data_IF_588797256507
#
_entry.id   IF_588797256507
#
_cell.length_a   1.000
_cell.length_b   1.000
_cell.length_c   1.000
_cell.angle_alpha   90.00
_cell.angle_beta   90.00
_cell.angle_gamma   90.00
#
_symmetry.space_group_name_H-M   'P 1'
#
loop_
_entity.id
_entity.type
_entity.pdbx_description
1 polymer ?
#
# COMPACT_ATOMS: atom_id res chain seq x y z
N UNK A 1 -20.40 -8.40 -18.73
CA UNK A 1 -19.97 -7.46 -18.37
C UNK A 1 -19.77 -6.03 -19.38
N UNK A 2 -20.08 -6.97 -20.86
CA UNK A 2 -20.11 -5.93 -22.18
C UNK A 2 -20.99 -4.33 -22.04
N UNK A 3 -21.92 -4.82 -21.06
CA UNK A 3 -22.72 -3.09 -20.76
C UNK A 3 -22.66 -2.69 -19.06
N UNK A 4 -22.45 -3.48 -18.22
CA UNK A 4 -22.23 -2.87 -17.10
C UNK A 4 -21.67 -2.46 -16.36
N UNK A 5 -20.25 -2.92 -16.94
CA UNK A 5 -18.53 -2.23 -16.48
C UNK A 5 -18.92 -0.67 -16.80
N UNK A 6 -19.37 -0.78 -19.03
CA UNK A 6 -18.35 0.23 -19.34
C UNK A 6 -19.77 1.74 -18.60
N UNK A 7 -20.68 0.98 -18.28
CA UNK A 7 -21.49 2.28 -17.81
C UNK A 7 -21.66 3.07 -16.49
N UNK A 8 -20.82 2.05 -15.63
CA UNK A 8 -20.50 1.93 -14.60
C UNK A 8 -19.15 3.18 -14.37
N UNK A 9 -18.22 2.31 -15.34
CA UNK A 9 -16.89 3.44 -15.68
C UNK A 9 -17.33 4.78 -16.13
N UNK A 10 -18.07 5.25 -17.15
CA UNK A 10 -18.40 6.29 -17.89
C UNK A 10 -19.03 6.92 -16.74
N UNK A 11 -20.05 6.31 -15.64
CA UNK A 11 -21.18 7.30 -15.31
C UNK A 11 -20.10 7.24 -14.08
N UNK A 12 -19.06 7.23 -12.96
CA UNK A 12 -18.09 7.42 -12.46
C UNK A 12 -17.13 8.33 -12.87
N UNK A 13 -16.59 8.31 -14.16
CA UNK A 13 -15.96 9.43 -14.98
C UNK A 13 -16.56 10.58 -14.96
N UNK A 14 -17.90 11.02 -15.48
CA UNK A 14 -18.76 12.10 -15.63
C UNK A 14 -18.92 12.48 -14.31
N UNK A 15 -19.50 11.90 -13.04
CA UNK A 15 -19.30 12.27 -11.64
C UNK A 15 -17.82 12.97 -11.54
N UNK A 16 -17.19 12.37 -11.41
CA UNK A 16 -15.60 12.89 -11.37
C UNK A 16 -15.46 14.52 -11.63
N UNK A 17 -15.47 14.11 -13.37
CA UNK A 17 -15.79 15.40 -13.80
C UNK A 17 -16.55 16.75 -12.92
N UNK A 18 -18.11 16.34 -13.18
CA UNK A 18 -18.46 17.24 -12.20
C UNK A 18 -18.39 17.65 -10.96
N UNK A 19 -17.70 17.12 -10.20
CA UNK A 19 -17.55 16.89 -8.77
C UNK A 19 -16.09 18.00 -9.30
N UNK A 20 -14.81 17.81 -10.03
CA UNK A 20 -13.68 18.71 -10.07
C UNK A 20 -13.86 20.12 -10.45
N UNK A 21 -15.40 19.93 -11.89
CA UNK A 21 -15.77 21.44 -11.91
C UNK A 21 -16.49 21.93 -10.85
N UNK A 22 -17.11 21.53 -9.82
CA UNK A 22 -17.55 22.11 -8.63
C UNK A 22 -16.86 22.54 -7.46
N UNK A 23 -15.58 21.79 -7.32
CA UNK A 23 -15.18 21.91 -6.00
C UNK A 23 -13.85 22.24 -6.38
N UNK A 24 -12.86 21.99 -7.30
CA UNK A 24 -11.54 21.84 -7.44
C UNK A 24 -11.06 23.27 -8.34
N UNK A 25 -10.15 23.67 -8.07
CA UNK A 25 -9.92 25.15 -8.47
C UNK A 25 -8.23 24.92 -8.98
N UNK A 26 -7.65 25.47 -9.84
CA UNK A 26 -6.15 25.50 -9.78
C UNK A 26 -5.58 26.93 -8.81
N UNK A 27 -4.19 26.96 -8.76
CA UNK A 27 -3.94 27.95 -7.94
C UNK A 27 -3.73 29.12 -9.01
N UNK A 28 -4.27 30.03 -8.02
CA UNK A 28 -4.15 31.59 -9.27
C UNK A 28 -3.28 32.50 -8.31
N UNK A 29 -2.58 33.25 -9.28
CA UNK A 29 -1.60 34.24 -8.92
C UNK A 29 -2.04 35.12 -7.85
N UNK A 30 -3.17 35.49 -7.42
CA UNK A 30 -4.04 36.62 -7.22
C UNK A 30 -4.18 36.03 -5.45
N UNK A 31 -4.05 34.79 -5.06
CA UNK A 31 -3.81 34.67 -3.43
C UNK A 31 -2.62 34.87 -2.81
N UNK A 32 -1.49 34.65 -4.17
CA UNK A 32 0.11 35.30 -3.17
C UNK A 32 0.12 36.28 -2.51
N UNK A 33 -0.52 37.51 -3.05
CA UNK A 33 -0.97 39.08 -2.79
C UNK A 33 -1.43 39.36 -1.31
N UNK A 34 -2.13 38.40 -0.26
CA UNK A 34 -2.78 38.35 0.99
C UNK A 34 -2.57 38.22 1.99
N UNK A 35 -1.27 37.69 1.91
CA UNK A 35 -0.38 38.49 3.51
C UNK A 35 0.29 40.02 3.23
N UNK A 36 -0.12 40.91 3.79
CA UNK A 36 0.42 42.04 3.86
C UNK A 36 1.73 42.15 4.16
N UNK A 37 2.60 41.24 5.21
CA UNK A 37 3.56 41.53 5.94
C UNK A 37 4.82 40.07 5.87
N UNK A 38 5.07 39.84 4.88
CA UNK A 38 6.33 39.07 4.68
C UNK A 38 6.66 39.22 3.69
N UNK A 39 8.63 39.78 3.28
CA UNK A 39 9.06 39.92 2.80
C UNK A 39 9.60 39.00 1.72
N UNK A 40 8.97 37.71 1.31
CA UNK A 40 9.03 36.58 0.90
C UNK A 40 9.12 36.85 -0.70
N UNK A 41 10.09 36.81 -1.83
CA UNK A 41 10.14 36.59 -2.92
C UNK A 41 9.11 35.90 -3.71
N UNK A 42 8.52 36.21 -4.97
CA UNK A 42 7.68 35.46 -5.54
C UNK A 42 8.08 34.23 -6.33
N UNK A 43 9.47 34.16 -6.35
CA UNK A 43 10.43 32.84 -6.17
C UNK A 43 10.22 31.67 -5.52
N UNK A 44 10.10 31.95 -4.17
CA UNK A 44 9.60 31.14 -3.36
C UNK A 44 9.12 29.98 -3.12
N UNK A 45 7.85 30.30 -3.48
CA UNK A 45 6.60 29.62 -3.78
C UNK A 45 6.54 28.48 -5.01
N UNK A 46 7.14 29.12 -5.59
CA UNK A 46 7.53 28.56 -7.35
C UNK A 46 8.62 27.31 -7.12
N UNK A 47 9.73 27.83 -6.03
CA UNK A 47 10.58 26.58 -5.87
C UNK A 47 9.96 25.45 -4.65
N UNK A 48 9.00 25.88 -4.15
CA UNK A 48 8.33 24.99 -3.66
C UNK A 48 7.58 23.80 -3.75
N UNK A 49 6.45 24.23 -4.97
CA UNK A 49 6.13 23.03 -6.29
C UNK A 49 6.85 22.40 -7.10
N UNK A 50 8.26 22.56 -7.00
CA UNK A 50 9.17 22.12 -8.03
C UNK A 50 10.15 21.09 -6.89
N UNK A 51 10.08 21.58 -5.38
CA UNK A 51 10.54 20.24 -4.45
C UNK A 51 10.16 19.27 -4.21
N UNK A 52 8.32 19.25 -4.33
CA UNK A 52 7.59 18.30 -4.24
C UNK A 52 7.09 17.49 -5.01
N UNK A 53 7.69 17.77 -6.27
CA UNK A 53 7.07 16.95 -7.72
C UNK A 53 7.92 15.43 -7.40
N UNK A 54 9.28 15.68 -7.06
CA UNK A 54 10.23 14.49 -7.65
C UNK A 54 9.45 13.15 -6.27
N UNK A 55 9.32 13.56 -4.98
CA UNK A 55 8.59 12.64 -4.31
C UNK A 55 7.05 12.46 -4.73
N UNK A 56 6.47 13.32 -5.29
CA UNK A 56 5.35 12.85 -5.62
C UNK A 56 5.57 11.57 -7.07
N UNK A 57 6.20 11.86 -8.02
CA UNK A 57 6.77 10.84 -9.01
C UNK A 57 7.08 9.71 -8.73
N UNK A 58 8.08 9.50 -7.24
CA UNK A 58 8.35 7.83 -6.62
C UNK A 58 7.07 7.30 -6.22
N UNK A 59 6.43 8.05 -5.45
CA UNK A 59 4.63 7.72 -5.33
C UNK A 59 4.28 7.25 -5.70
N UNK A 60 3.87 7.95 -7.05
CA UNK A 60 3.42 7.75 -8.14
C UNK A 60 4.12 6.07 -8.68
N UNK A 61 5.00 6.29 -9.10
CA UNK A 61 5.43 5.02 -9.39
C UNK A 61 5.33 3.87 -8.59
N UNK A 62 5.55 3.97 -7.33
CA UNK A 62 5.31 2.77 -6.15
C UNK A 62 3.45 2.42 -6.48
N UNK A 63 2.41 3.34 -6.84
CA UNK A 63 0.99 2.78 -6.68
C UNK A 63 0.92 2.34 -8.40
N UNK A 64 1.53 2.68 -9.53
CA UNK A 64 1.16 2.19 -10.72
C UNK A 64 1.78 1.03 -10.87
N UNK A 65 3.18 1.41 -10.73
CA UNK A 65 4.18 -0.38 -11.29
C UNK A 65 4.58 -0.86 -10.00
N UNK A 66 4.88 -0.14 -8.70
CA UNK A 66 5.26 -0.95 -7.63
C UNK A 66 4.16 -2.28 -7.35
N UNK A 67 2.83 -1.95 -6.89
CA UNK A 67 1.62 -2.65 -5.99
C UNK A 67 1.43 -3.46 -7.71
N UNK A 68 1.60 -2.46 -8.47
CA UNK A 68 1.00 -3.26 -9.88
C UNK A 68 1.92 -4.77 -10.73
N UNK A 69 3.17 -4.47 -10.44
CA UNK A 69 3.88 -5.96 -10.63
C UNK A 69 3.57 -6.32 -10.12
N UNK A 70 4.17 -5.88 -8.32
CA UNK A 70 4.20 -6.98 -7.23
C UNK A 70 3.34 -8.22 -7.89
N UNK A 71 1.74 -7.63 -7.29
CA UNK A 71 0.78 -8.80 -7.51
C UNK A 71 0.82 -9.16 -9.25
N UNK A 72 1.43 -9.11 -9.76
CA UNK A 72 1.54 -10.00 -11.30
C UNK A 72 1.93 -11.77 -10.66
N UNK A 73 2.52 -11.84 -9.73
CA UNK A 73 3.47 -13.43 -8.97
C UNK A 73 2.01 -14.16 -9.63
N UNK A 74 1.26 -14.19 -9.89
CA UNK A 74 -0.22 -14.89 -9.74
C UNK A 74 0.06 -15.39 -11.43
N UNK A 75 0.63 -16.80 -11.31
CA UNK A 75 1.09 -17.22 -12.96
C UNK A 75 -0.19 -17.23 -14.16
N UNK A 76 -1.43 -16.86 -13.95
CA UNK A 76 -2.32 -16.59 -15.06
C UNK A 76 -3.38 -15.74 -14.63
N UNK A 77 -2.98 -14.57 -13.90
CA UNK A 77 -3.68 -13.39 -13.36
C UNK A 77 -2.59 -11.73 -14.04
N UNK A 78 -1.79 -12.04 -14.61
CA UNK A 78 -0.53 -10.97 -14.79
C UNK A 78 -1.68 -9.76 -15.22
N UNK A 79 -1.94 -9.83 -16.29
CA UNK A 79 -3.24 -8.70 -16.92
C UNK A 79 -3.79 -8.33 -16.26
N UNK A 80 -4.72 -9.51 -15.70
CA UNK A 80 -5.95 -8.86 -14.53
C UNK A 80 -5.12 -8.28 -13.37
N UNK A 81 -3.95 -8.63 -12.83
CA UNK A 81 -3.68 -8.05 -11.73
C UNK A 81 -3.48 -6.25 -12.21
N UNK A 82 -2.75 -6.25 -13.47
CA UNK A 82 -1.93 -4.96 -13.69
C UNK A 82 -2.87 -3.93 -14.38
N UNK A 83 -4.18 -4.40 -15.53
CA UNK A 83 -4.69 -3.49 -15.75
C UNK A 83 -5.95 -3.31 -14.90
N UNK A 84 -6.30 -4.10 -13.54
CA UNK A 84 -6.86 -3.69 -12.89
C UNK A 84 -6.24 -2.48 -11.68
N UNK A 85 -4.77 -2.76 -11.13
CA UNK A 85 -4.59 -2.03 -10.88
C UNK A 85 -4.36 -0.69 -10.83
N UNK A 86 -3.96 -0.80 -12.41
CA UNK A 86 -4.70 0.75 -13.75
C UNK A 86 -5.67 1.28 -13.19
N UNK A 87 -6.74 0.84 -13.33
CA UNK A 87 -8.04 1.20 -13.42
C UNK A 87 -8.55 1.53 -11.92
N UNK A 88 -7.95 0.97 -10.97
CA UNK A 88 -8.36 0.83 -9.43
C UNK A 88 -7.41 2.68 -8.83
N UNK A 89 -6.26 2.71 -9.40
CA UNK A 89 -5.23 3.87 -9.69
C UNK A 89 -6.12 5.14 -10.28
N UNK A 90 -6.19 4.66 -11.78
CA UNK A 90 -6.82 6.24 -12.29
C UNK A 90 -8.29 6.58 -11.71
N UNK A 91 -9.18 5.79 -11.05
CA UNK A 91 -10.22 6.10 -10.38
C UNK A 91 -9.50 6.53 -8.71
N UNK A 92 -9.19 6.33 -8.08
CA UNK A 92 -8.60 6.62 -6.77
C UNK A 92 -7.95 7.64 -6.70
N UNK A 93 -7.23 8.00 -7.65
CA UNK A 93 -6.92 9.50 -8.21
C UNK A 93 -7.75 10.84 -7.60
N UNK A 94 -8.31 10.42 -8.73
CA UNK A 94 -9.65 11.39 -8.96
C UNK A 94 -10.48 11.82 -7.78
N UNK A 95 -10.94 10.31 -7.11
CA UNK A 95 -11.64 10.40 -6.09
C UNK A 95 -11.05 11.13 -4.53
N UNK A 96 -9.82 10.39 -4.26
CA UNK A 96 -8.72 10.44 -3.48
C UNK A 96 -9.03 12.18 -3.15
N UNK A 97 -8.59 13.16 -4.34
CA UNK A 97 -8.66 14.03 -4.02
C UNK A 97 -9.23 15.06 -4.12
N UNK A 98 -10.67 14.43 -4.70
CA UNK A 98 -12.19 15.29 -4.27
C UNK A 98 -12.53 14.56 -2.73
N UNK A 99 -12.23 13.66 -2.23
CA UNK A 99 -12.86 12.93 -1.16
C UNK A 99 -12.08 13.69 0.19
N UNK A 100 -10.40 13.68 -0.42
CA UNK A 100 -9.64 14.36 0.84
C UNK A 100 -10.25 15.90 1.22
N UNK A 101 -9.79 16.37 -0.46
CA UNK A 101 -10.16 17.95 0.01
C UNK A 101 -11.20 18.48 0.29
N UNK A 102 -12.43 17.59 0.02
CA UNK A 102 -13.86 18.31 0.32
C UNK A 102 -13.52 18.47 1.97
N UNK A 103 -13.48 17.62 2.33
CA UNK A 103 -12.92 16.95 4.27
C UNK A 103 -12.28 17.93 4.54
N UNK A 104 -11.33 18.20 4.38
CA UNK A 104 -10.24 19.27 4.19
C UNK A 104 -10.59 20.44 4.30
N UNK A 105 -11.17 20.93 3.07
CA UNK A 105 -12.08 22.53 3.05
C UNK A 105 -13.40 22.23 3.90
N UNK A 106 -13.71 21.55 4.76
CA UNK A 106 -15.51 21.61 5.02
C UNK A 106 -16.37 21.57 4.32
N UNK A 107 -16.08 21.28 2.99
CA UNK A 107 -17.39 21.45 1.80
C UNK A 107 -17.09 22.63 1.09
N UNK A 108 -16.42 23.38 1.24
CA UNK A 108 -15.57 24.92 0.50
C UNK A 108 -14.97 23.85 -0.85
N UNK A 109 -14.94 25.12 -2.16
CA UNK A 109 -13.80 24.69 -2.90
C UNK A 109 -12.54 24.75 -2.19
N UNK A 110 -11.54 23.68 -2.70
CA UNK A 110 -9.98 23.93 -2.77
C UNK A 110 -9.25 24.20 -3.57
N UNK A 111 -7.41 24.29 -3.28
CA UNK A 111 -7.08 25.12 -4.85
C UNK A 111 -6.24 23.57 -4.60
N UNK A 112 -5.84 22.95 -6.33
CA UNK A 112 -5.23 21.61 -6.00
C UNK A 112 -3.46 21.77 -6.05
N UNK A 113 -2.52 21.49 -5.11
CA UNK A 113 -1.17 21.50 -5.20
C UNK A 113 -1.24 19.99 -5.39
N UNK A 114 0.38 19.98 -5.08
CA UNK A 114 1.35 18.34 -5.58
C UNK A 114 0.77 17.70 -3.93
N UNK A 115 0.55 18.42 -3.11
CA UNK A 115 0.48 18.01 -1.71
C UNK A 115 -0.92 17.02 -2.13
N UNK A 116 -1.88 17.44 -2.49
CA UNK A 116 -3.40 16.73 -2.69
C UNK A 116 -2.77 15.54 -3.80
N UNK A 117 -2.34 15.88 -4.35
CA UNK A 117 -1.89 14.83 -5.32
C UNK A 117 -1.07 13.70 -4.90
N UNK A 118 0.10 13.55 -3.90
CA UNK A 118 0.35 12.65 -3.09
C UNK A 118 -0.65 11.92 -2.24
N UNK A 119 -1.62 13.28 -1.50
CA UNK A 119 -2.07 12.34 -0.16
C UNK A 119 -3.52 11.44 -1.52
N UNK A 120 -4.01 11.58 -2.32
CA UNK A 120 -4.57 10.83 -3.42
C UNK A 120 -3.95 9.56 -3.98
N UNK A 121 -2.80 9.45 -3.96
CA UNK A 121 -1.68 8.47 -4.10
C UNK A 121 -1.75 7.59 -2.59
N UNK A 122 -1.67 7.93 -1.69
CA UNK A 122 -1.64 7.31 -0.26
C UNK A 122 -3.73 6.98 0.06
N UNK A 123 -4.43 7.71 -0.26
CA UNK A 123 -6.03 6.85 -0.43
C UNK A 123 -5.92 5.97 -1.22
N UNK A 124 -5.17 5.83 -2.66
CA UNK A 124 -5.18 5.22 -3.50
C UNK A 124 -4.30 3.37 -3.15
N UNK A 125 -3.04 4.27 -2.15
CA UNK A 125 -2.39 2.68 -1.94
C UNK A 125 -2.92 1.68 -0.63
N UNK A 126 -4.01 2.63 0.36
CA UNK A 126 -4.67 1.88 0.97
C UNK A 126 -5.73 0.65 0.06
N UNK A 127 -6.51 1.55 -1.00
CA UNK A 127 -6.76 0.44 -1.76
C UNK A 127 -6.47 -0.77 -2.68
N UNK A 128 -5.32 -0.42 -2.63
CA UNK A 128 -3.98 -1.25 -3.40
C UNK A 128 -3.63 -2.07 -2.58
N UNK A 129 -3.56 -2.21 -1.37
CA UNK A 129 -3.33 -2.96 -0.24
C UNK A 129 -4.57 -3.96 -0.57
N UNK A 130 -5.76 -3.04 -0.01
CA UNK A 130 -6.67 -4.18 0.10
C UNK A 130 -7.38 -4.60 -0.91
N UNK A 131 -6.91 -4.57 -2.16
CA UNK A 131 -6.93 -5.48 -3.34
C UNK A 131 -6.28 -6.48 -3.47
N UNK A 132 -4.82 -6.49 -3.09
CA UNK A 132 -4.08 -7.75 -2.79
C UNK A 132 -4.86 -8.66 -2.13
N UNK A 133 -5.46 -8.51 -1.13
CA UNK A 133 -6.45 -9.80 -0.15
C UNK A 133 -7.31 -10.15 -1.00
N UNK A 134 -7.96 -9.41 -1.93
CA UNK A 134 -9.03 -10.00 -2.91
C UNK A 134 -8.53 -9.99 -4.06
N UNK A 135 -7.34 -10.49 -4.50
CA UNK A 135 -6.96 -10.49 -5.73
C UNK A 135 -7.15 -12.09 -6.45
N UNK A 136 -7.54 -11.66 -7.84
CA UNK A 136 -7.88 -13.17 -8.59
C UNK A 136 -9.43 -13.36 -7.73
N UNK A 137 -9.99 -12.72 -6.68
CA UNK A 137 -11.46 -13.19 -6.62
C UNK A 137 -12.17 -12.15 -6.42
N UNK A 138 -12.24 -10.95 -7.53
CA UNK A 138 -12.84 -9.80 -7.73
C UNK A 138 -12.99 -9.44 -8.80
N UNK A 139 -14.25 -8.74 -9.38
CA UNK A 139 -14.16 -8.73 -10.59
C UNK A 139 -13.94 -7.04 -10.90
N UNK A 140 -13.40 -6.27 -11.95
CA UNK A 140 -13.56 -4.88 -12.12
C UNK A 140 -14.65 -4.24 -11.67
N UNK A 141 -15.75 -4.32 -11.70
CA UNK A 141 -16.97 -3.53 -11.22
C UNK A 141 -17.02 -3.73 -9.84
N UNK A 142 -16.92 -4.52 -8.95
CA UNK A 142 -16.74 -5.01 -7.55
C UNK A 142 -15.17 -3.97 -7.41
N UNK A 143 -14.13 -3.90 -7.97
CA UNK A 143 -12.70 -3.43 -7.46
C UNK A 143 -13.22 -1.57 -7.44
N UNK A 144 -14.35 -1.39 -8.77
CA UNK A 144 -14.46 0.28 -8.78
C UNK A 144 -15.57 0.78 -7.36
N UNK A 145 -16.24 -0.73 -7.53
CA UNK A 145 -16.97 -0.31 -5.82
C UNK A 145 -16.80 -0.03 -4.97
N UNK A 146 -15.21 -1.04 -4.54
CA UNK A 146 -14.55 -0.85 -3.16
C UNK A 146 -13.39 0.57 -3.37
N UNK A 147 -13.24 0.74 -4.32
CA UNK A 147 -12.36 1.87 -4.49
C UNK A 147 -12.91 3.21 -3.95
N UNK A 148 -14.47 3.16 -4.48
CA UNK A 148 -15.25 4.31 -4.20
C UNK A 148 -15.78 4.29 -2.50
N UNK A 149 -16.15 3.46 -2.22
CA UNK A 149 -16.50 3.36 -0.87
C UNK A 149 -15.02 3.11 0.28
N UNK A 150 -13.73 2.87 0.18
CA UNK A 150 -13.06 2.17 0.91
C UNK A 150 -12.04 4.21 0.80
N UNK A 151 -11.83 4.13 -0.35
CA UNK A 151 -11.41 5.88 -0.03
C UNK A 151 -12.42 7.25 0.73
N UNK A 152 -13.91 6.60 0.93
CA UNK A 152 -14.59 7.70 1.47
C UNK A 152 -14.31 7.43 3.08
N UNK A 153 -14.10 5.71 3.18
CA UNK A 153 -14.18 5.24 5.16
C UNK A 153 -12.40 5.90 5.43
N UNK A 154 -11.84 5.99 4.21
CA UNK A 154 -10.07 6.12 4.37
C UNK A 154 -10.12 7.97 4.71
N UNK A 155 -10.76 8.42 3.79
CA UNK A 155 -10.53 10.18 4.33
C UNK A 155 -11.19 10.33 5.58
N UNK A 156 -12.31 9.95 6.28
CA UNK A 156 -12.82 9.88 7.59
C UNK A 156 -11.94 9.35 8.44
N UNK A 157 -11.24 8.13 8.33
CA UNK A 157 -10.09 7.80 9.26
C UNK A 157 -8.77 8.77 9.23
N UNK A 158 -8.84 9.10 8.27
CA UNK A 158 -7.69 10.02 8.32
C UNK A 158 -7.56 11.11 8.95
N UNK A 159 -8.85 11.87 8.49
CA UNK A 159 -9.41 13.37 9.92
C UNK A 159 -9.03 13.05 10.71
N UNK A 160 -10.29 11.56 11.28
CA UNK A 160 -10.07 10.94 13.05
C UNK A 160 -8.95 11.06 13.39
N UNK A 161 -7.65 10.39 12.57
CA UNK A 161 -6.55 9.61 13.46
C UNK A 161 -5.14 10.95 13.75
N UNK A 162 -5.70 12.43 12.37
CA UNK A 162 -4.64 13.25 12.26
C UNK A 162 -5.28 15.06 13.10
N UNK A 163 -6.51 15.00 12.67
CA UNK A 163 -7.09 16.07 12.86
C UNK A 163 -7.93 15.65 14.54
N UNK A 164 -8.44 14.90 14.80
CA UNK A 164 -9.22 14.52 16.45
C UNK A 164 -8.38 13.78 16.91
N UNK A 165 -7.56 12.89 16.87
CA UNK A 165 -6.68 12.02 17.81
C UNK A 165 -5.22 12.88 17.84
N UNK A 166 -5.01 13.56 17.21
CA UNK A 166 -3.54 14.39 17.24
C UNK A 166 -2.70 13.31 17.21
N UNK A 167 -2.80 12.09 16.31
CA UNK A 167 -1.69 11.22 16.11
C UNK A 167 -0.41 11.14 15.13
N UNK A 168 0.67 10.53 15.47
CA UNK A 168 1.90 11.00 14.28
C UNK A 168 1.68 10.02 13.69
N UNK A 169 1.67 10.14 12.34
CA UNK A 169 1.68 8.94 11.21
C UNK A 169 2.24 9.14 10.03
N UNK A 170 3.27 9.86 10.17
CA UNK A 170 4.16 10.53 8.95
C UNK A 170 4.11 9.71 7.62
N UNK A 171 4.26 8.50 7.94
CA UNK A 171 4.85 7.26 6.77
C UNK A 171 3.13 6.60 6.85
N UNK A 172 2.21 6.57 7.42
CA UNK A 172 0.87 6.24 7.18
C UNK A 172 1.05 4.78 7.71
N UNK A 173 1.82 4.30 8.59
CA UNK A 173 1.68 2.80 9.17
C UNK A 173 0.75 2.35 9.29
N UNK A 174 -0.32 3.23 10.27
CA UNK A 174 -1.62 2.86 10.32
C UNK A 174 -2.89 3.54 9.48
N UNK A 175 -2.95 4.40 9.00
CA UNK A 175 -4.27 5.28 8.20
C UNK A 175 -3.71 4.91 6.77
N UNK A 176 -3.01 4.34 6.45
CA UNK A 176 -2.84 3.20 4.97
C UNK A 176 -2.75 1.65 4.92
N UNK A 177 -1.26 1.69 6.00
CA UNK A 177 -0.92 0.33 5.49
C UNK A 177 -2.23 -0.57 6.73
N UNK A 178 -2.01 -0.72 8.08
CA UNK A 178 -2.93 -1.54 9.05
C UNK A 178 -4.17 -1.26 8.52
N UNK A 179 -5.28 0.17 8.19
CA UNK A 179 -6.09 0.32 7.51
C UNK A 179 -6.53 -0.43 6.30
N UNK A 180 -5.50 -0.79 5.39
CA UNK A 180 -6.02 -1.02 3.88
C UNK A 180 -5.82 -3.16 4.70
N UNK A 181 -4.83 -2.96 5.46
CA UNK A 181 -4.42 -4.79 5.46
C UNK A 181 -5.80 -5.53 6.10
N UNK A 182 -6.83 -4.38 7.04
CA UNK A 182 -7.67 -5.10 7.57
C UNK A 182 -9.21 -4.56 7.09
N UNK A 183 -8.95 -3.53 6.44
CA UNK A 183 -10.05 -3.54 5.31
C UNK A 183 -10.13 -4.60 4.10
N UNK A 184 -9.20 -4.41 3.68
CA UNK A 184 -9.06 -5.72 2.55
C UNK A 184 -9.42 -6.93 3.34
N UNK A 185 -8.83 -7.84 4.27
CA UNK A 185 -9.09 -9.07 5.04
C UNK A 185 -10.75 -9.22 5.43
N UNK A 186 -11.64 -7.94 6.03
CA UNK A 186 -12.90 -7.73 6.07
C UNK A 186 -13.23 -7.49 4.61
N UNK A 187 -13.38 -7.07 3.50
CA UNK A 187 -13.99 -7.63 2.44
C UNK A 187 -13.67 -9.29 2.27
N UNK A 188 -12.26 -9.52 2.03
CA UNK A 188 -12.41 -10.98 1.69
C UNK A 188 -12.46 -12.03 2.47
N UNK A 189 -13.18 -11.50 3.71
CA UNK A 189 -14.30 -12.12 4.73
C UNK A 189 -15.70 -12.06 4.51
N UNK A 190 -16.21 -10.82 4.08
CA UNK A 190 -17.68 -11.35 3.47
C UNK A 190 -17.95 -11.89 2.09
N UNK A 191 -16.78 -11.95 1.14
CA UNK A 191 -16.47 -12.22 -0.14
C UNK A 191 -15.97 -14.00 -0.30
N UNK A 192 -16.09 -14.42 1.14
CA UNK A 192 -15.73 -16.03 0.88
C UNK A 192 -16.43 -17.24 0.57
N UNK A 193 -15.71 -17.92 -0.20
CA UNK A 193 -16.17 -18.70 -0.86
C UNK A 193 -15.82 -20.08 -0.02
N UNK A 194 -16.66 -21.11 0.55
CA UNK A 194 -16.19 -22.45 0.96
C UNK A 194 -15.87 -23.03 -0.34
N UNK A 195 -16.07 -23.58 -1.20
CA UNK A 195 -15.59 -24.19 -2.56
C UNK A 195 -14.29 -23.91 -2.54
N UNK A 196 -13.11 -22.58 -2.34
CA UNK A 196 -12.00 -22.34 -2.31
C UNK A 196 -11.04 -22.43 -0.95
N UNK A 197 -11.87 -23.32 0.04
CA UNK A 197 -10.78 -23.78 1.22
C UNK A 197 -10.22 -24.31 1.35
N UNK A 198 -10.02 -24.90 0.20
CA UNK A 198 -8.24 -26.17 0.02
C UNK A 198 -7.54 -25.34 -1.48
N UNK A 199 -7.53 -24.16 -1.26
CA UNK A 199 -7.18 -23.32 -2.70
C UNK A 199 -7.29 -22.75 -3.74
N UNK A 200 -7.01 -22.13 -4.69
CA UNK A 200 -7.39 -22.40 -6.38
C UNK A 200 -6.30 -23.15 -7.01
N UNK A 201 -6.65 -24.03 -8.18
CA UNK A 201 -5.09 -24.59 -8.74
C UNK A 201 -4.70 -23.49 -9.63
N UNK A 202 -4.72 -22.36 -9.20
CA UNK A 202 -4.31 -21.15 -10.03
C UNK A 202 -3.50 -20.18 -9.19
N UNK A 203 -3.63 -20.69 -8.11
CA UNK A 203 -3.49 -19.72 -6.93
C UNK A 203 -1.71 -20.20 -6.99
N UNK A 204 -0.85 -20.12 -7.95
CA UNK A 204 0.92 -20.65 -7.78
C UNK A 204 1.22 -19.53 -9.02
N UNK A 205 2.57 -19.41 -8.51
CA UNK A 205 3.34 -18.55 -9.25
C UNK A 205 4.33 -19.35 -10.09
N UNK A 206 5.15 -19.08 -11.37
CA UNK A 206 5.73 -19.50 -11.91
C UNK A 206 7.26 -18.54 -12.07
N UNK A 207 8.55 -19.43 -12.37
CA UNK A 207 9.73 -18.48 -12.70
C UNK A 207 9.45 -16.71 -13.36
N UNK A 208 9.07 -16.75 -14.48
CA UNK A 208 8.74 -15.31 -15.01
C UNK A 208 7.57 -14.39 -14.56
N UNK A 209 6.66 -15.10 -13.78
CA UNK A 209 5.51 -14.41 -12.85
C UNK A 209 6.18 -13.89 -11.38
N UNK A 210 7.07 -14.74 -11.05
CA UNK A 210 7.94 -14.14 -9.89
C UNK A 210 9.18 -13.02 -10.15
N UNK A 211 9.63 -13.33 -11.68
CA UNK A 211 10.60 -12.38 -11.90
C UNK A 211 10.06 -11.20 -12.18
N UNK A 212 8.66 -10.90 -12.59
CA UNK A 212 8.12 -9.33 -12.81
C UNK A 212 7.35 -9.07 -11.65
N UNK A 213 6.84 -10.21 -10.44
CA UNK A 213 6.35 -9.68 -9.15
C UNK A 213 8.08 -8.86 -8.62
N UNK A 214 8.92 -9.84 -8.34
CA UNK A 214 10.51 -8.64 -8.41
C UNK A 214 10.69 -7.23 -8.97
N UNK A 215 9.68 -7.48 -10.14
CA UNK A 215 10.36 -5.44 -10.36
C UNK A 215 9.31 -4.77 -9.25
N UNK A 216 8.21 -5.01 -8.99
CA UNK A 216 6.97 -4.08 -8.41
C UNK A 216 7.86 -4.21 -6.95
N UNK A 217 8.70 -4.91 -6.52
CA UNK A 217 9.32 -5.03 -4.96
C UNK A 217 10.77 -3.85 -5.35
N UNK A 218 10.87 -4.23 -6.56
CA UNK A 218 11.98 -3.00 -6.52
C UNK A 218 11.63 -1.70 -6.61
N UNK A 219 11.09 -1.35 -7.25
CA UNK A 219 10.01 -0.26 -7.23
C UNK A 219 9.32 0.25 -5.84
N UNK A 220 8.64 -0.55 -5.17
CA UNK A 220 8.40 -0.43 -3.59
C UNK A 220 9.51 0.14 -2.68
N UNK A 221 10.51 -0.84 -3.12
CA UNK A 221 11.58 -0.66 -1.83
C UNK A 221 12.54 0.61 -1.93
N UNK A 222 12.53 1.27 -3.50
CA UNK A 222 13.82 1.95 -3.81
C UNK A 222 13.20 2.75 -3.37
N UNK A 223 11.69 3.72 -4.01
CA UNK A 223 10.94 4.72 -3.44
C UNK A 223 10.07 5.16 -2.51
N UNK A 224 10.18 3.78 -1.52
CA UNK A 224 9.79 3.79 -0.34
C UNK A 224 10.42 4.81 0.88
N UNK A 225 11.37 5.04 1.15
CA UNK A 225 12.28 6.72 1.78
C UNK A 225 11.26 7.84 1.14
N UNK A 226 11.30 7.94 -0.01
CA UNK A 226 10.09 8.98 -0.51
C UNK A 226 8.73 8.98 -0.33
N UNK A 227 7.88 8.15 -0.25
CA UNK A 227 6.87 7.19 0.27
C UNK A 227 6.54 7.97 2.13
N UNK A 228 7.96 7.24 2.97
CA UNK A 228 7.26 7.96 4.04
C UNK A 228 8.01 9.26 4.32
N UNK A 229 8.65 10.33 3.46
CA UNK A 229 8.96 11.49 4.04
C UNK A 229 8.14 12.73 3.48
N UNK A 230 7.12 12.07 2.41
CA UNK A 230 6.37 13.49 1.10
C UNK A 230 5.86 14.50 1.85
N UNK A 231 5.23 13.73 2.89
CA UNK A 231 4.37 14.53 3.84
C UNK A 231 4.73 15.22 4.86
N UNK A 232 6.20 14.88 5.29
CA UNK A 232 7.17 15.18 6.58
C UNK A 232 7.57 16.84 6.38
N UNK A 233 7.63 17.36 7.07
CA UNK A 233 8.53 18.66 7.15
C UNK A 233 9.37 18.81 6.62
N UNK A 234 9.77 19.69 5.77
CA UNK A 234 11.17 20.02 5.24
C UNK A 234 12.04 20.23 5.92
N UNK A 235 13.27 19.96 5.66
CA UNK A 235 14.18 19.72 6.29
C UNK A 235 14.78 19.18 7.06
N UNK A 236 14.85 19.05 8.46
CA UNK A 236 15.38 18.19 9.51
C UNK A 236 14.65 16.43 9.86
N UNK A 237 13.34 17.00 9.88
CA UNK A 237 12.39 15.67 9.66
C UNK A 237 12.04 15.29 8.42
N UNK A 238 11.93 15.63 7.40
CA UNK A 238 12.17 15.02 5.82
C UNK A 238 13.28 14.21 5.88
N UNK A 239 14.67 14.42 6.34
CA UNK A 239 15.97 13.90 6.41
C UNK A 239 16.11 12.85 7.24
N UNK A 240 15.45 12.66 8.32
CA UNK A 240 15.24 11.58 8.87
C UNK A 240 14.43 10.38 9.03
N UNK A 241 12.82 11.11 8.09
CA UNK A 241 12.34 9.68 7.22
C UNK A 241 13.11 9.20 6.31
N UNK A 242 13.63 9.82 5.35
CA UNK A 242 14.30 9.37 4.74
C UNK A 242 14.99 8.36 4.79
N UNK A 243 16.41 8.64 5.79
CA UNK A 243 17.63 8.01 6.37
C UNK A 243 16.88 6.76 7.56
N UNK A 244 15.81 6.88 7.85
CA UNK A 244 15.34 5.96 8.99
C UNK A 244 14.90 4.72 8.07
N UNK A 245 13.78 5.17 7.16
CA UNK A 245 12.95 4.59 6.21
C UNK A 245 14.03 3.21 5.38
N UNK A 246 15.11 4.50 4.81
CA UNK A 246 16.48 3.46 4.23
C UNK A 246 17.19 2.36 5.13
N UNK A 247 17.09 2.24 6.02
CA UNK A 247 18.00 1.54 7.02
C UNK A 247 17.00 0.80 7.73
N UNK A 248 16.04 0.80 8.19
CA UNK A 248 15.23 -0.06 8.02
C UNK A 248 14.44 -0.92 7.06
N UNK A 249 14.11 -0.35 5.98
CA UNK A 249 14.40 -1.38 4.96
C UNK A 249 15.29 -2.30 4.53
N UNK A 250 16.60 -2.03 4.78
CA UNK A 250 17.81 -2.82 4.83
C UNK A 250 17.67 -4.35 5.90
N UNK A 251 18.03 -3.37 6.39
CA UNK A 251 17.96 -4.62 8.00
C UNK A 251 16.50 -5.78 7.85
N UNK A 252 15.24 -5.05 7.36
CA UNK A 252 14.54 -6.03 6.45
C UNK A 252 14.50 -7.09 6.22
N UNK A 253 15.21 -6.64 4.94
CA UNK A 253 15.95 -7.56 3.73
C UNK A 253 16.79 -8.72 4.36
N UNK A 254 17.25 -8.00 4.72
CA UNK A 254 19.07 -9.32 5.69
C UNK A 254 18.01 -9.74 6.50
N UNK A 255 17.30 -9.46 7.28
CA UNK A 255 16.15 -10.33 8.22
C UNK A 255 15.48 -11.21 7.74
N UNK A 256 14.83 -10.91 6.67
CA UNK A 256 13.69 -11.93 5.70
C UNK A 256 14.09 -12.91 4.84
N UNK A 257 15.44 -12.63 4.22
CA UNK A 257 16.45 -13.39 3.95
C UNK A 257 17.03 -14.49 4.37
N UNK A 258 17.69 -14.40 5.65
CA UNK A 258 18.17 -15.02 7.16
C UNK A 258 16.71 -16.15 7.10
N UNK A 259 15.69 -15.85 7.65
CA UNK A 259 14.31 -15.76 8.05
C UNK A 259 13.77 -17.04 7.00
N UNK A 260 14.06 -16.65 6.23
CA UNK A 260 13.28 -17.47 4.60
C UNK A 260 14.06 -18.79 4.49
N UNK A 261 15.67 -18.78 4.38
CA UNK A 261 16.29 -20.01 4.29
C UNK A 261 16.04 -20.34 5.82
N UNK A 262 16.35 -20.16 6.92
CA UNK A 262 15.81 -21.37 8.05
C UNK A 262 14.43 -21.72 8.12
N UNK A 263 13.69 -21.30 8.13
CA UNK A 263 12.41 -21.61 7.44
C UNK A 263 11.69 -22.48 7.00
N UNK A 264 12.79 -22.35 5.59
CA UNK A 264 12.57 -23.25 4.31
C UNK A 264 13.17 -24.96 4.34
N UNK A 265 12.69 -26.01 3.76
CA UNK A 265 13.54 -27.24 3.82
C UNK A 265 14.93 -26.70 2.75
N UNK A 266 15.27 -27.61 3.74
CA UNK A 266 17.39 -27.63 3.18
C UNK A 266 18.01 -25.82 2.55
N UNK A 267 17.45 -24.93 3.21
CA UNK A 267 17.89 -23.71 2.94
C UNK A 267 17.34 -22.60 2.33
N UNK A 268 16.83 -23.23 1.08
CA UNK A 268 16.43 -22.62 0.48
C UNK A 268 15.85 -20.96 0.53
N UNK A 269 15.59 -20.32 -0.48
CA UNK A 269 14.87 -19.27 -0.12
C UNK A 269 13.59 -18.82 -0.89
N UNK A 270 12.61 -18.64 -0.63
CA UNK A 270 10.97 -18.65 -1.24
C UNK A 270 11.17 -17.38 -1.65
N UNK A 271 10.16 -17.31 -3.12
CA UNK A 271 10.55 -15.73 -3.48
C UNK A 271 9.10 -15.08 -2.69
N UNK A 272 8.18 -15.67 -2.67
CA UNK A 272 7.08 -14.83 -1.72
C UNK A 272 7.80 -13.97 -0.74
N UNK A 273 8.44 -15.19 -0.01
CA UNK A 273 9.06 -14.29 1.27
C UNK A 273 9.87 -12.91 0.73
N UNK A 274 10.80 -13.12 -0.28
CA UNK A 274 11.76 -12.06 -0.65
C UNK A 274 10.73 -11.02 -1.51
N UNK A 275 9.85 -11.33 -2.51
CA UNK A 275 8.83 -9.97 -2.52
C UNK A 275 8.33 -9.21 -1.59
N UNK A 276 7.68 -9.71 -0.66
CA UNK A 276 6.79 -9.48 0.44
C UNK A 276 7.73 -8.80 1.83
N UNK A 277 8.49 -9.84 2.32
CA UNK A 277 8.60 -9.70 3.88
C UNK A 277 10.16 -8.71 4.05
N UNK A 278 10.56 -8.01 2.62
CA UNK A 278 11.86 -7.48 2.36
C UNK A 278 11.30 -5.50 2.64
N UNK A 279 9.81 -5.56 2.40
CA UNK A 279 9.12 -4.24 2.40
C UNK A 279 8.76 -4.52 3.78
N UNK A 280 8.80 -4.64 4.71
CA UNK A 280 8.46 -4.27 5.76
C UNK A 280 8.50 -3.74 6.54
N UNK A 281 10.13 -3.39 6.49
CA UNK A 281 10.85 -2.94 7.54
C UNK A 281 10.35 -1.00 6.58
N UNK A 282 9.80 -0.91 5.73
CA UNK A 282 9.18 0.46 4.86
C UNK A 282 8.11 0.83 5.69
N UNK A 283 6.86 -0.47 5.54
CA UNK A 283 5.55 -0.08 6.50
C UNK A 283 5.99 -0.04 8.17
N UNK A 284 6.68 -1.21 8.62
CA UNK A 284 6.82 -0.60 10.13
C UNK A 284 7.34 0.81 10.93
N UNK A 285 7.97 1.26 9.47
CA UNK A 285 9.13 2.36 10.29
C UNK A 285 8.55 4.16 9.91
N UNK A 286 7.02 3.41 9.07
CA UNK A 286 6.20 4.87 8.84
C UNK A 286 5.95 5.76 10.11
N UNK A 287 5.17 5.10 10.82
CA UNK A 287 4.59 5.73 11.86
C UNK A 287 5.96 7.35 12.79
N UNK A 288 7.00 6.43 12.89
CA UNK A 288 7.93 7.20 13.32
C UNK A 288 9.19 7.57 12.63
N UNK A 289 8.89 7.45 11.42
CA UNK A 289 10.19 8.03 10.22
C UNK A 289 10.84 9.43 10.34
N UNK A 290 10.12 10.21 10.60
CA UNK A 290 10.48 11.65 11.00
C UNK A 290 10.55 11.93 12.38
N UNK A 291 10.41 11.07 13.28
CA UNK A 291 10.89 11.04 15.49
C UNK A 291 12.24 11.08 14.77
N UNK A 292 13.12 11.46 15.95
CA UNK A 292 14.28 11.91 16.44
C UNK A 292 14.71 10.66 17.16
N UNK A 293 14.93 9.02 16.36
CA UNK A 293 15.81 8.14 16.08
C UNK A 293 17.08 8.23 16.13
N UNK A 294 17.73 7.50 16.44
CA UNK A 294 19.04 7.17 15.86
C UNK A 294 18.88 6.17 14.85
N UNK A 295 19.97 6.20 14.44
CA UNK A 295 19.89 5.18 12.79
C UNK A 295 19.34 3.49 13.17
N UNK A 296 20.01 2.84 14.23
CA UNK A 296 20.45 1.50 14.92
C UNK A 296 18.92 1.26 15.10
N UNK A 297 17.71 2.31 15.89
CA UNK A 297 16.39 1.79 15.86
C UNK A 297 16.08 1.95 14.91
N UNK A 298 16.05 2.32 13.89
CA UNK A 298 15.49 2.22 12.28
C UNK A 298 15.97 0.83 12.23
N UNK A 299 17.11 0.28 12.25
CA UNK A 299 17.34 -0.87 11.59
C UNK A 299 16.80 -2.16 13.09
N UNK A 300 16.84 -1.39 13.88
CA UNK A 300 16.09 -2.61 14.73
C UNK A 300 14.66 -2.85 14.31
N UNK A 301 13.83 -1.96 14.26
CA UNK A 301 12.27 -1.55 13.50
C UNK A 301 12.39 -2.66 12.46
N UNK A 302 13.20 -2.59 11.56
CA UNK A 302 12.75 -3.32 10.40
C UNK A 302 13.60 -4.57 10.55
N UNK A 303 15.02 -5.12 10.87
CA UNK A 303 14.76 -6.17 11.72
C UNK A 303 13.70 -7.31 12.24
N UNK A 304 12.96 -6.43 12.75
CA UNK A 304 11.73 -7.31 13.95
C UNK A 304 10.60 -7.26 12.47
N UNK A 305 10.61 -6.42 12.03
CA UNK A 305 9.66 -6.56 10.66
C UNK A 305 9.89 -7.67 9.51
N UNK A 306 11.20 -7.30 9.35
CA UNK A 306 11.56 -8.42 8.19
C UNK A 306 10.91 -9.96 9.05
N UNK A 307 11.57 -10.45 9.97
CA UNK A 307 11.31 -11.66 10.93
C UNK A 307 9.44 -11.96 10.85
N UNK A 308 9.10 -10.64 11.47
CA UNK A 308 7.89 -10.75 11.52
C UNK A 308 6.69 -11.44 10.03
N UNK A 309 7.20 -10.89 9.05
CA UNK A 309 6.10 -11.16 7.70
C UNK A 309 6.67 -12.33 7.18
N UNK A 310 8.06 -12.68 7.78
CA UNK A 310 8.17 -14.10 7.20
C UNK A 310 7.38 -14.99 8.41
N UNK A 311 7.45 -15.09 9.06
CA UNK A 311 6.88 -15.27 9.95
C UNK A 311 5.20 -15.89 9.89
N UNK A 312 4.66 -14.53 9.40
CA UNK A 312 3.32 -14.05 8.95
C UNK A 312 3.11 -15.17 8.18
N UNK A 313 3.60 -15.22 6.49
CA UNK A 313 3.57 -16.05 5.73
C UNK A 313 3.72 -17.55 5.74
N UNK A 314 4.69 -17.79 6.78
CA UNK A 314 5.06 -19.34 6.99
C UNK A 314 4.04 -20.14 7.60
N UNK A 315 3.49 -19.12 8.85
CA UNK A 315 2.76 -19.96 9.85
C UNK A 315 1.00 -19.32 9.62
N UNK A 316 0.72 -17.89 9.91
CA UNK A 316 -0.20 -17.21 10.08
C UNK A 316 -1.29 -17.28 8.81
N UNK A 317 -0.69 -17.18 7.96
CA UNK A 317 -1.59 -17.24 6.28
C UNK A 317 -2.35 -18.79 6.06
N UNK A 318 -1.39 -20.03 6.51
CA UNK A 318 -1.87 -21.42 6.73
C UNK A 318 -2.50 -21.61 7.68
N UNK A 319 -2.69 -21.02 8.66
CA UNK A 319 -3.43 -21.01 9.81
C UNK A 319 -5.12 -20.57 8.91
N UNK A 320 -4.72 -18.89 8.88
CA UNK A 320 -6.40 -18.66 8.07
C UNK A 320 -6.80 -19.32 6.75
N UNK A 321 -6.30 -19.96 6.02
CA UNK A 321 -6.82 -21.04 4.99
C UNK A 321 -7.59 -22.06 6.30
N UNK A 322 -7.29 -22.49 6.90
CA UNK A 322 -8.00 -23.51 8.08
C UNK A 322 -8.41 -22.97 8.93
N UNK A 323 -8.93 -21.68 8.79
CA UNK A 323 -10.03 -20.99 10.53
C UNK A 323 -10.81 -21.33 9.53
N UNK A 324 -11.38 -21.21 8.62
CA UNK A 324 -12.54 -21.29 7.81
C UNK A 324 -13.65 -22.62 8.65
N UNK A 325 -12.97 -23.48 9.38
CA UNK A 325 -13.48 -24.45 10.51
C UNK A 325 -13.41 -24.05 11.60
N UNK A 326 -12.72 -22.79 12.54
CA UNK A 326 -12.38 -22.52 13.35
C UNK A 326 -12.82 -21.22 13.42
N UNK A 327 -14.80 -21.11 13.82
CA UNK A 327 -14.96 -19.83 14.55
C UNK A 327 -14.79 -19.89 16.22
N UNK A 328 -13.76 -20.13 16.94
CA UNK A 328 -13.10 -20.27 18.02
C UNK A 328 -11.96 -19.93 18.33
N UNK A 329 -11.83 -18.48 17.70
CA UNK A 329 -10.35 -17.84 18.46
C UNK A 329 -9.74 -18.04 20.08
N UNK A 330 -11.19 -18.48 20.80
CA UNK A 330 -11.14 -18.79 22.35
C UNK A 330 -10.71 -19.62 23.05
N UNK A 331 -10.81 -21.08 22.25
CA UNK A 331 -10.58 -22.53 23.48
C UNK A 331 -8.64 -22.29 22.81
N UNK A 332 -8.44 -22.97 23.91
CA UNK A 332 -7.20 -22.70 24.12
C UNK A 332 -6.18 -24.80 23.79
N UNK A 333 -7.20 -25.38 22.68
CA UNK A 333 -7.02 -26.39 22.60
C UNK A 333 -7.46 -26.84 21.59
N UNK A 334 -6.72 -26.53 20.14
CA UNK A 334 -6.55 -27.14 19.16
C UNK A 334 -5.49 -27.50 17.95
N UNK A 335 -5.07 -29.07 17.91
CA UNK A 335 -4.16 -29.46 17.51
C UNK A 335 -3.36 -29.05 16.17
N UNK A 336 -3.51 -27.77 15.74
CA UNK A 336 -2.76 -27.10 14.39
C UNK A 336 -1.43 -27.70 14.34
N UNK A 337 -1.12 -27.73 15.41
CA UNK A 337 0.42 -28.29 15.24
C UNK A 337 1.18 -29.44 14.58
N UNK A 338 0.19 -30.43 13.93
CA UNK A 338 0.18 -31.60 13.14
C UNK A 338 0.11 -31.90 12.17
N UNK A 339 -0.05 -30.66 11.31
CA UNK A 339 -0.33 -31.18 10.02
C UNK A 339 0.83 -30.62 9.48
N UNK A 340 1.79 -31.60 9.32
CA UNK A 340 2.98 -31.44 8.36
C UNK A 340 2.95 -32.51 7.10
N UNK A 341 3.19 -31.70 5.69
CA UNK A 341 2.46 -32.47 4.88
C UNK A 341 1.07 -31.97 3.87
N UNK A 342 1.11 -31.00 3.65
CA UNK A 342 0.41 -30.62 2.10
C UNK A 342 0.39 -29.20 1.46
N UNK A 343 1.76 -28.44 1.53
CA UNK A 343 1.72 -27.45 0.40
C UNK A 343 2.88 -27.93 -0.04
N UNK A 344 2.92 -29.05 -1.13
CA UNK A 344 4.07 -29.24 -2.42
C UNK A 344 3.33 -28.01 -3.41
N UNK A 345 3.07 -27.38 -3.29
CA UNK A 345 3.37 -25.81 -4.33
C UNK A 345 4.27 -26.13 -4.99
N UNK A 346 4.29 -25.66 -6.17
CA UNK A 346 5.77 -25.69 -7.36
C UNK A 346 6.53 -24.00 -6.99
N UNK A 347 6.68 -24.13 -5.71
CA UNK A 347 7.22 -22.70 -4.91
C UNK A 347 8.23 -22.93 -5.79
N UNK A 348 8.51 -21.35 -6.38
CA UNK A 348 10.03 -20.66 -7.13
C UNK A 348 10.71 -20.13 -6.01
N UNK A 349 11.79 -21.45 -6.19
CA UNK A 349 12.88 -21.14 -4.93
C UNK A 349 13.97 -20.02 -5.83
N UNK A 350 14.55 -18.92 -4.97
CA UNK A 350 16.05 -18.28 -5.91
C UNK A 350 17.00 -19.65 -5.86
N UNK A 351 17.73 -19.66 -6.77
CA UNK A 351 18.96 -20.59 -7.04
C UNK A 351 20.42 -20.24 -5.54
N UNK A 352 20.31 -20.85 -5.01
CA UNK A 352 21.17 -21.01 -4.03
C UNK A 352 22.36 -21.81 -4.77
N UNK A 353 23.77 -21.47 -5.15
CA UNK A 353 24.95 -22.42 -5.21
C UNK A 353 25.04 -22.74 -4.46
N UNK A 354 24.93 -24.00 -4.67
CA UNK A 354 24.93 -25.70 -3.45
C UNK A 354 25.01 -26.87 -4.06
#
# INVERSE_FOLDING_TARGET
MRFTFPLMAIGLEVAMIVLFGLFVQYETDQNVSQQPNSTKSPTVDVDRYLDLYPLFQDVHVMVFAGFGFLMTFLRKYGFSSMGINLLIAALGLQWGTIAQGILQSHGEKFHIEIKNMINADFSTAAVLISFGAVLGKTSPIQMLTMTILEIAVFAVNEYLVVEVFGASDIGASMTIHAFGAYFGLAVAGILYRSSLKEGHRNEESVYHSDLFAMIGTLFLWVFWPSFNSAIADAGKNQYMAIVNTYFSLAASVVTAYACSSLLESRGKLHMVHIQNATLAGGVAMGTTADMANTPYYAMIIGSIAGVVSVFGFKFLTVCHGHAGSCARFFHRNSTCWRASHRFDSKDTYLGTTS
#
